data_IF_011495653701
#
_entry.id   IF_011495653701
#
_cell.length_a   1.000
_cell.length_b   1.000
_cell.length_c   1.000
_cell.angle_alpha   90.00
_cell.angle_beta   90.00
_cell.angle_gamma   90.00
#
_symmetry.space_group_name_H-M   'P 1'
#
loop_
_entity.id
_entity.type
_entity.pdbx_description
1 polymer ?
#
# COMPACT_ATOMS: atom_id res chain seq x y z
N UNK A 1 7.84 4.31 -12.39
CA UNK A 1 8.56 4.35 -10.53
C UNK A 1 7.55 3.64 -9.70
N UNK A 2 7.85 2.76 -8.84
CA UNK A 2 7.12 2.38 -7.61
C UNK A 2 7.54 2.86 -6.49
N UNK A 3 6.73 3.67 -5.35
CA UNK A 3 7.45 3.92 -4.18
C UNK A 3 5.89 3.94 -3.40
N UNK A 4 6.67 3.20 -2.31
CA UNK A 4 5.84 3.28 -0.74
C UNK A 4 7.33 3.58 0.03
N UNK A 5 7.02 4.91 0.95
CA UNK A 5 7.12 5.61 1.33
C UNK A 5 7.79 4.94 2.95
N UNK A 6 6.62 4.24 3.64
CA UNK A 6 7.35 3.02 4.59
C UNK A 6 8.05 3.54 5.65
N UNK A 7 7.34 4.82 6.21
CA UNK A 7 8.50 5.76 6.87
C UNK A 7 9.05 5.09 8.46
N UNK A 8 10.54 5.11 8.56
CA UNK A 8 10.70 4.77 10.03
C UNK A 8 11.01 6.26 10.78
N UNK A 9 10.33 6.69 11.20
CA UNK A 9 10.99 7.85 11.98
C UNK A 9 12.35 8.22 12.87
N UNK A 10 12.66 6.79 13.30
CA UNK A 10 14.18 6.46 14.39
C UNK A 10 15.13 6.56 13.11
N UNK A 11 15.24 6.67 11.86
CA UNK A 11 15.85 6.79 11.05
C UNK A 11 16.39 7.89 10.10
N UNK A 12 15.69 8.94 10.74
CA UNK A 12 16.00 10.49 9.95
C UNK A 12 16.07 11.47 11.47
N UNK A 13 16.74 12.04 11.12
CA UNK A 13 17.51 13.33 12.18
C UNK A 13 16.11 14.34 12.45
N UNK A 14 15.46 14.44 11.73
CA UNK A 14 13.94 15.37 11.73
C UNK A 14 12.74 15.07 10.89
N UNK A 15 11.43 15.72 11.41
CA UNK A 15 10.48 15.45 10.01
C UNK A 15 10.27 16.10 9.31
N UNK A 16 11.26 17.16 9.11
CA UNK A 16 11.65 17.84 7.64
C UNK A 16 12.28 17.09 7.19
N UNK A 17 13.26 16.62 7.58
CA UNK A 17 13.81 16.26 6.43
C UNK A 17 13.85 14.53 5.81
N UNK A 18 12.11 14.37 6.58
CA UNK A 18 11.45 12.97 6.07
C UNK A 18 10.75 13.84 5.27
N UNK A 19 9.79 14.99 4.83
CA UNK A 19 9.11 15.63 4.49
C UNK A 19 9.87 16.44 3.08
N UNK A 20 10.82 17.05 3.46
CA UNK A 20 11.49 17.23 2.60
C UNK A 20 12.30 15.84 1.29
N UNK A 21 12.95 15.05 1.45
CA UNK A 21 12.95 14.02 0.97
C UNK A 21 12.10 12.87 0.28
N UNK A 22 11.05 12.68 1.02
CA UNK A 22 9.99 12.09 0.28
C UNK A 22 9.42 13.23 -0.77
N UNK A 23 9.10 14.02 -0.80
CA UNK A 23 8.52 15.33 -1.66
C UNK A 23 9.66 15.12 -2.78
N UNK A 24 10.77 14.79 -2.26
CA UNK A 24 11.74 15.20 -3.59
C UNK A 24 11.50 13.43 -4.62
N UNK A 25 11.00 12.27 -3.67
CA UNK A 25 11.00 11.11 -4.46
C UNK A 25 9.70 11.57 -5.12
N UNK A 26 8.29 11.90 -5.21
CA UNK A 26 7.27 11.99 -5.58
C UNK A 26 7.67 12.63 -6.74
N UNK A 27 8.30 13.45 -6.89
CA UNK A 27 8.33 14.09 -8.34
C UNK A 27 9.17 12.95 -9.60
N UNK A 28 9.00 11.99 -9.30
CA UNK A 28 9.88 11.02 -10.32
C UNK A 28 8.80 9.85 -10.14
N UNK A 29 7.69 9.60 -9.17
CA UNK A 29 7.12 8.41 -9.39
C UNK A 29 5.67 8.43 -9.67
N UNK A 30 5.73 7.19 -10.50
CA UNK A 30 4.70 6.86 -11.24
C UNK A 30 3.47 6.16 -9.98
N UNK A 31 3.56 5.10 -9.42
CA UNK A 31 2.72 4.41 -8.80
C UNK A 31 3.33 5.19 -6.76
N UNK A 32 2.42 5.52 -6.43
CA UNK A 32 2.58 5.69 -4.96
C UNK A 32 1.43 4.80 -3.70
N UNK A 33 2.07 4.15 -3.16
CA UNK A 33 1.33 3.15 -1.98
C UNK A 33 1.71 2.91 -0.82
N UNK A 34 1.15 4.47 -0.07
CA UNK A 34 1.47 5.05 1.05
C UNK A 34 0.81 4.28 2.18
N UNK A 35 1.08 4.31 3.29
CA UNK A 35 0.03 4.25 4.75
C UNK A 35 -0.44 5.15 5.37
N UNK A 36 -1.69 5.29 5.39
CA UNK A 36 -2.25 6.43 6.17
C UNK A 36 -1.80 6.70 6.90
N UNK A 37 -1.96 5.85 7.77
CA UNK A 37 -1.35 5.77 9.51
C UNK A 37 0.30 6.54 9.64
N UNK A 38 1.22 6.47 8.44
CA UNK A 38 2.65 7.04 9.05
C UNK A 38 2.23 8.61 8.01
N UNK A 39 1.64 8.70 7.12
CA UNK A 39 1.31 9.74 6.04
C UNK A 39 0.44 11.10 7.73
N UNK A 40 -0.47 10.59 8.01
CA UNK A 40 -1.07 11.14 9.08
C UNK A 40 -0.37 11.83 10.27
N UNK A 41 0.24 10.64 10.82
CA UNK A 41 1.85 11.66 11.69
C UNK A 41 2.50 12.48 11.04
N UNK A 42 3.12 11.99 9.69
CA UNK A 42 3.92 13.49 9.66
C UNK A 42 3.47 14.37 8.79
N UNK A 43 2.74 14.38 7.92
CA UNK A 43 1.86 15.71 7.23
C UNK A 43 0.40 15.96 8.17
N UNK A 44 -0.06 15.70 9.04
CA UNK A 44 -1.29 15.50 9.81
C UNK A 44 -2.44 15.17 8.80
N UNK A 45 -2.60 14.89 7.94
CA UNK A 45 -3.45 14.44 7.18
C UNK A 45 -4.84 13.81 7.86
N UNK A 46 -5.93 14.08 7.70
CA UNK A 46 -7.24 13.84 8.59
C UNK A 46 -7.70 12.65 8.05
N UNK A 47 -7.68 12.08 7.14
CA UNK A 47 -8.21 11.21 6.17
C UNK A 47 -7.40 10.59 4.84
N UNK A 48 -7.17 9.44 4.72
CA UNK A 48 -6.89 8.92 3.24
C UNK A 48 -7.12 9.53 2.20
N UNK A 49 -7.74 10.59 2.25
CA UNK A 49 -8.76 11.26 1.07
C UNK A 49 -7.51 12.43 0.77
N UNK A 50 -6.98 12.59 2.28
CA UNK A 50 -6.07 13.88 2.41
C UNK A 50 -5.07 14.08 1.62
N UNK A 51 -4.46 12.21 2.09
CA UNK A 51 -3.35 11.63 1.85
C UNK A 51 -3.20 11.45 0.00
N UNK A 52 -4.48 10.71 -0.90
CA UNK A 52 -4.97 11.08 -1.82
C UNK A 52 -4.25 11.98 -2.10
N UNK A 53 -4.98 13.49 -1.90
CA UNK A 53 -5.15 14.63 -2.64
C UNK A 53 -3.92 15.07 -2.49
N UNK A 54 -2.86 15.17 -1.33
CA UNK A 54 -2.07 15.59 -1.37
C UNK A 54 -0.67 14.89 -2.46
N UNK A 55 -0.75 13.84 -2.52
CA UNK A 55 0.69 12.83 -3.56
C UNK A 55 -0.23 13.47 -5.18
N UNK A 56 -1.45 13.63 -5.18
CA UNK A 56 -2.32 13.71 -6.46
C UNK A 56 -1.64 15.30 -6.92
N UNK A 57 -1.38 16.25 -6.12
CA UNK A 57 -0.70 17.26 -6.15
C UNK A 57 0.56 17.70 -6.56
N UNK A 58 0.95 16.56 -6.49
CA UNK A 58 2.85 16.31 -6.73
C UNK A 58 3.03 15.79 -8.14
N UNK A 59 1.68 15.43 -8.76
CA UNK A 59 1.74 14.62 -9.96
C UNK A 59 1.92 13.04 -9.99
N UNK A 60 1.38 12.25 -8.91
CA UNK A 60 1.49 11.29 -9.20
C UNK A 60 -0.10 10.92 -9.65
N UNK A 61 0.78 9.78 -11.13
CA UNK A 61 -0.11 9.62 -12.10
C UNK A 61 -1.52 8.39 -11.04
N UNK A 62 -0.95 7.36 -10.36
CA UNK A 62 -1.47 6.10 -9.53
C UNK A 62 -1.22 6.29 -8.31
N UNK A 63 -2.22 6.41 -7.16
CA UNK A 63 -2.26 6.02 -5.78
C UNK A 63 -2.94 5.14 -5.29
N UNK A 64 -3.00 4.59 -3.94
CA UNK A 64 -3.25 3.37 -3.61
C UNK A 64 -3.16 3.66 -1.53
N UNK A 65 -3.89 4.74 -1.26
CA UNK A 65 -3.45 5.07 -0.14
C UNK A 65 -4.47 3.38 0.95
N UNK A 66 -3.07 2.75 1.25
CA UNK A 66 -3.13 1.88 2.35
C UNK A 66 -3.68 2.35 3.92
N UNK A 67 -4.78 1.68 4.63
CA UNK A 67 -5.51 2.16 5.49
C UNK A 67 -5.93 1.02 6.81
N UNK A 68 -5.00 0.28 7.09
CA UNK A 68 -4.96 -0.71 7.96
C UNK A 68 -6.73 -1.95 7.89
N UNK A 69 -7.33 -1.86 8.93
CA UNK A 69 -8.25 -2.37 8.79
C UNK A 69 -9.09 -1.64 7.80
N UNK A 70 -9.45 -0.51 7.81
CA UNK A 70 -9.76 0.33 7.16
C UNK A 70 -10.04 0.62 6.13
N UNK A 71 -10.68 1.25 4.47
CA UNK A 71 -11.08 1.02 3.30
C UNK A 71 -9.96 1.59 2.83
N UNK A 72 -9.26 1.24 1.97
CA UNK A 72 -8.42 1.64 0.98
C UNK A 72 -9.26 3.07 -0.18
N UNK A 73 -8.23 3.92 -0.59
CA UNK A 73 -8.33 4.91 -1.14
C UNK A 73 -7.44 5.23 -2.45
N UNK A 74 -7.99 4.95 -3.24
CA UNK A 74 -6.85 4.68 -4.92
C UNK A 74 -7.39 5.79 -5.67
N UNK A 75 -6.69 6.34 -6.43
CA UNK A 75 -6.88 7.33 -8.01
C UNK A 75 -5.98 6.02 -9.13
N UNK A 76 -6.28 6.40 -9.95
CA UNK A 76 -6.06 6.40 -11.35
C UNK A 76 -6.15 7.01 -12.21
N UNK A 77 -5.70 7.66 -13.17
CA UNK A 77 -6.53 8.44 -14.41
C UNK A 77 -7.74 9.25 -14.02
N UNK A 78 -7.96 10.07 -13.09
CA UNK A 78 -8.97 10.43 -12.07
C UNK A 78 -10.07 10.29 -11.73
N UNK A 79 -9.88 8.69 -11.84
CA UNK A 79 -11.03 8.39 -10.91
C UNK A 79 -10.73 7.77 -9.51
N UNK A 80 -10.87 7.85 -8.54
CA UNK A 80 -11.39 7.78 -7.33
C UNK A 80 -12.12 6.18 -7.08
N UNK A 81 -11.42 5.39 -6.30
CA UNK A 81 -12.02 4.08 -6.43
C UNK A 81 -11.99 4.15 -4.60
N UNK A 82 -13.12 3.99 -3.71
CA UNK A 82 -13.10 3.44 -2.01
C UNK A 82 -13.36 2.06 -1.90
N UNK A 83 -12.32 1.46 -1.52
CA UNK A 83 -12.90 -0.28 -1.42
C UNK A 83 -12.90 -0.72 0.12
N UNK A 84 -13.82 -1.20 0.62
CA UNK A 84 -13.55 -1.81 2.26
C UNK A 84 -12.28 -3.17 2.08
N UNK A 85 -11.76 -2.50 3.32
CA UNK A 85 -11.11 -4.13 3.64
C UNK A 85 -11.48 -5.40 4.56
N UNK A 86 -11.22 -6.40 3.75
CA UNK A 86 -11.80 -8.05 4.09
C UNK A 86 -11.37 -7.68 5.80
N UNK A 87 -12.26 -7.87 6.64
CA UNK A 87 -12.04 -9.13 7.82
C UNK A 87 -11.07 -9.98 8.02
N UNK A 88 -10.12 -10.05 8.04
CA UNK A 88 -9.13 -11.43 8.60
C UNK A 88 -9.57 -12.03 9.01
N UNK A 89 -9.85 -13.47 9.89
CA UNK A 89 -10.24 -13.95 11.13
C UNK A 89 -8.71 -14.79 11.54
N UNK A 90 -8.12 -14.51 13.06
CA UNK A 90 -6.81 -15.62 13.30
C UNK A 90 -6.07 -14.65 12.66
N UNK A 91 -5.93 -12.95 13.08
CA UNK A 91 -4.21 -12.53 12.96
C UNK A 91 -3.42 -12.96 13.64
N UNK A 92 -2.36 -13.35 13.52
CA UNK A 92 -1.03 -13.87 14.07
C UNK A 92 0.15 -12.78 14.67
N UNK A 93 0.48 -12.33 13.53
CA UNK A 93 1.55 -10.89 13.24
C UNK A 93 1.05 -10.15 11.72
N UNK A 94 1.34 -8.66 11.88
CA UNK A 94 1.00 -8.02 10.76
C UNK A 94 1.64 -7.46 10.65
N UNK A 95 3.12 -7.47 10.66
CA UNK A 95 4.46 -7.47 10.07
C UNK A 95 4.49 -8.26 8.69
N UNK A 96 4.85 -6.95 7.63
CA UNK A 96 4.59 -7.55 6.43
C UNK A 96 3.38 -6.87 5.46
N UNK A 97 2.55 -6.62 6.22
CA UNK A 97 0.85 -6.26 5.40
C UNK A 97 0.97 -5.65 4.49
N UNK A 98 1.49 -4.26 4.42
CA UNK A 98 1.84 -3.81 3.52
C UNK A 98 2.70 -3.99 2.45
N UNK A 99 3.82 -4.96 2.59
CA UNK A 99 4.48 -5.22 1.85
C UNK A 99 3.56 -6.57 0.88
N UNK A 100 3.24 -6.96 1.13
CA UNK A 100 2.49 -7.86 0.88
C UNK A 100 1.56 -7.38 -0.01
N UNK A 101 0.92 -6.40 0.59
CA UNK A 101 -0.17 -6.24 -0.43
C UNK A 101 0.58 -5.17 -1.63
N UNK A 102 1.32 -4.88 -1.46
CA UNK A 102 2.04 -3.58 -2.68
C UNK A 102 2.56 -4.82 -3.41
N UNK A 103 3.05 -5.84 -2.96
CA UNK A 103 3.55 -7.45 -4.18
C UNK A 103 2.18 -7.43 -4.83
N UNK A 104 0.82 -7.70 -4.00
CA UNK A 104 -0.43 -8.46 -4.51
C UNK A 104 -0.44 -6.93 -6.20
N UNK A 105 -0.71 -6.11 -5.32
CA UNK A 105 -0.87 -4.74 -5.94
C UNK A 105 0.09 -4.58 -7.47
N UNK A 106 1.66 -4.49 -6.91
CA UNK A 106 2.21 -4.42 -8.39
C UNK A 106 2.02 -5.42 -9.16
N UNK A 107 2.31 -6.69 -8.90
CA UNK A 107 2.18 -8.24 -9.65
C UNK A 107 0.98 -7.90 -10.91
N UNK A 108 -0.32 -8.13 -9.95
CA UNK A 108 -1.53 -7.30 -10.62
C UNK A 108 -2.01 -6.31 -11.52
N UNK A 109 -0.68 -5.36 -11.52
CA UNK A 109 -0.82 -4.30 -12.46
C UNK A 109 0.14 -4.43 -13.70
N UNK A 110 1.24 -5.45 -13.44
CA UNK A 110 1.90 -5.72 -14.33
C UNK A 110 1.73 -7.14 -15.32
N UNK A 111 0.45 -7.67 -14.94
CA UNK A 111 -0.14 -8.67 -15.50
C UNK A 111 -1.16 -7.88 -16.11
N UNK A 112 -1.60 -6.81 -16.29
CA UNK A 112 -2.35 -6.47 -17.55
C UNK A 112 -3.73 -6.05 -16.24
N UNK A 113 -4.16 -6.12 -14.71
CA UNK A 113 -5.10 -5.73 -14.26
C UNK A 113 -5.75 -4.51 -14.34
N UNK A 114 -6.64 -4.18 -14.40
CA UNK A 114 -7.45 -2.76 -13.90
C UNK A 114 -7.27 -2.52 -12.12
N UNK A 115 -6.61 -1.19 -11.54
CA UNK A 115 -6.59 -1.08 -10.67
C UNK A 115 -7.72 -1.44 -9.38
N UNK A 116 -9.16 -1.74 -9.67
CA UNK A 116 -9.65 -2.18 -8.56
C UNK A 116 -9.61 -4.05 -8.38
N UNK A 117 -9.27 -4.90 -9.35
CA UNK A 117 -8.89 -5.74 -8.98
C UNK A 117 -7.51 -6.02 -8.80
N UNK A 118 -6.66 -5.17 -9.04
CA UNK A 118 -5.32 -4.79 -8.06
C UNK A 118 -5.10 -4.54 -6.80
N UNK A 119 -5.93 -3.98 -6.06
CA UNK A 119 -6.46 -3.64 -5.07
C UNK A 119 -7.24 -4.87 -4.46
N UNK A 120 -7.96 -5.50 -5.01
CA UNK A 120 -8.43 -6.82 -4.00
C UNK A 120 -7.22 -7.87 -3.84
N UNK A 121 -6.64 -8.06 -5.00
CA UNK A 121 -5.90 -9.19 -5.13
C UNK A 121 -4.23 -8.52 -3.59
N UNK A 122 -3.91 -7.17 -3.56
CA UNK A 122 -2.98 -6.60 -2.86
C UNK A 122 -4.09 -7.06 -1.34
N UNK A 123 -4.85 -6.76 -1.05
CA UNK A 123 -5.83 -6.98 -0.05
C UNK A 123 -6.16 -8.65 0.68
N UNK A 124 -6.29 -9.53 -0.72
CA UNK A 124 -5.45 -11.41 -0.64
C UNK A 124 -4.56 -11.29 0.58
N UNK A 125 -3.48 -10.88 -0.67
CA UNK A 125 -2.50 -10.73 -0.22
C UNK A 125 -1.50 -10.96 1.30
N UNK A 126 -2.00 -9.59 1.35
CA UNK A 126 -1.77 -9.00 3.17
C UNK A 126 -2.80 -9.30 3.92
N UNK A 127 -4.00 -9.92 3.80
CA UNK A 127 -4.83 -10.72 4.42
C UNK A 127 -4.51 -12.23 4.80
N UNK A 128 -3.54 -12.72 3.86
CA UNK A 128 -2.75 -14.12 4.18
C UNK A 128 -1.98 -13.93 4.96
N UNK A 129 -0.64 -12.64 4.53
CA UNK A 129 0.67 -12.62 5.37
C UNK A 129 0.24 -12.72 6.63
N UNK A 130 -0.81 -11.84 7.23
CA UNK A 130 -1.06 -11.51 8.70
C UNK A 130 -1.65 -12.57 9.64
N UNK A 131 -2.01 -14.40 8.73
CA UNK A 131 -2.48 -15.32 9.87
C UNK A 131 -1.52 -16.10 9.95
N UNK A 132 0.21 -15.64 9.32
CA UNK A 132 1.27 -16.40 9.73
C UNK A 132 2.30 -15.61 10.68
N UNK A 133 2.83 -16.44 11.27
CA UNK A 133 4.31 -15.18 11.39
C UNK A 133 5.39 -15.18 11.07
N UNK A 134 5.73 -13.80 10.97
CA UNK A 134 6.64 -13.16 10.33
C UNK A 134 6.55 -12.66 8.65
N UNK A 135 7.15 -12.16 7.84
CA UNK A 135 7.16 -11.11 7.21
C UNK A 135 6.34 -11.84 5.48
N UNK A 136 6.90 -12.89 5.58
CA UNK A 136 6.75 -13.86 4.39
C UNK A 136 6.04 -14.92 4.52
N UNK A 137 4.98 -15.33 3.19
CA UNK A 137 4.68 -16.56 3.22
C UNK A 137 6.02 -17.74 2.96
N UNK A 138 5.15 -18.83 3.48
CA UNK A 138 6.57 -20.19 2.82
C UNK A 138 6.13 -20.16 1.33
N UNK A 139 6.79 -20.86 0.53
CA UNK A 139 6.79 -21.28 -0.65
C UNK A 139 5.37 -22.56 -0.96
N UNK A 140 5.38 -23.56 0.19
CA UNK A 140 4.14 -24.05 0.34
C UNK A 140 2.77 -23.25 0.10
N UNK A 141 2.43 -22.36 1.11
CA UNK A 141 1.39 -21.70 1.40
C UNK A 141 1.24 -21.01 0.04
N UNK A 142 1.84 -20.08 -0.99
CA UNK A 142 2.14 -19.27 -1.87
C UNK A 142 1.84 -20.58 -3.12
N UNK A 143 2.22 -21.66 -3.21
CA UNK A 143 1.92 -22.44 -4.27
C UNK A 143 0.84 -23.24 -4.03
N UNK A 144 0.21 -23.62 -3.10
CA UNK A 144 -1.29 -24.33 -2.66
C UNK A 144 -1.87 -23.37 -2.25
N UNK A 145 -2.71 -22.17 -2.26
CA UNK A 145 -3.40 -20.81 -2.08
C UNK A 145 -4.13 -20.34 -3.28
N UNK A 146 -4.43 -19.58 -3.21
CA UNK A 146 -5.56 -18.59 -4.07
C UNK A 146 -4.61 -18.05 -4.86
N UNK A 147 -3.03 -17.76 -4.77
CA UNK A 147 -2.04 -17.11 -5.49
C UNK A 147 -1.31 -18.07 -6.92
N UNK A 148 -2.03 -19.09 -6.56
CA UNK A 148 -1.87 -19.81 -8.51
C UNK A 148 -1.92 -19.42 -9.55
N UNK A 149 -2.16 -17.71 -9.57
CA UNK A 149 -2.97 -16.63 -11.10
C UNK A 149 -1.87 -16.32 -10.65
N UNK A 150 -0.71 -15.88 -10.18
CA UNK A 150 0.55 -14.77 -10.19
C UNK A 150 1.67 -15.86 -10.34
N UNK A 151 1.65 -17.08 -10.38
CA UNK A 151 2.67 -17.69 -11.67
C UNK A 151 2.06 -17.85 -12.68
#
# INVERSE_FOLDING_TARGET
ISFDPNIRPNLWASRDEICETLQRFLTVTDIALPSYEDESIHWGDSSPNDTLNRFAREGVAEIVVKNGSGAVVAMAGGKIIIRPTPVVLGVCDTSGAGDAFNAGYLASRLLGYNQEQSIVRGQKLGGEVIRHFGARLSKEIFSKGPFKSFT
#
